data_IF_046968476286
#
_entry.id   IF_046968476286
#
_cell.length_a   1.000
_cell.length_b   1.000
_cell.length_c   1.000
_cell.angle_alpha   90.00
_cell.angle_beta   90.00
_cell.angle_gamma   90.00
#
_symmetry.space_group_name_H-M   'P 1'
#
loop_
_entity.id
_entity.type
_entity.pdbx_description
1 polymer ?
#
# COMPACT_ATOMS: atom_id res chain seq x y z
N UNK A 1 37.58 37.30 -36.47
CA UNK A 1 37.61 36.18 -35.08
C UNK A 1 36.42 35.24 -34.73
N UNK A 2 36.63 34.38 -34.64
CA UNK A 2 35.83 33.27 -34.80
C UNK A 2 34.62 33.14 -33.55
N UNK A 3 33.31 32.90 -33.53
CA UNK A 3 32.37 32.52 -32.75
C UNK A 3 32.39 31.39 -31.82
N UNK A 4 32.81 31.15 -30.36
CA UNK A 4 32.99 30.08 -29.50
C UNK A 4 31.01 29.52 -29.85
N UNK A 5 31.07 27.98 -29.55
CA UNK A 5 29.39 27.62 -29.70
C UNK A 5 28.93 27.61 -27.91
N UNK A 6 27.71 27.63 -27.65
CA UNK A 6 27.67 27.52 -26.21
C UNK A 6 27.56 26.18 -26.00
N UNK A 7 28.01 26.14 -24.52
CA UNK A 7 28.66 24.95 -23.95
C UNK A 7 27.39 23.99 -23.99
N UNK A 8 27.10 22.52 -24.40
CA UNK A 8 25.89 21.86 -24.60
C UNK A 8 26.16 21.23 -22.76
N UNK A 9 24.78 21.91 -22.21
CA UNK A 9 24.85 21.00 -20.94
C UNK A 9 24.24 19.54 -21.22
N UNK A 10 24.72 18.89 -20.69
CA UNK A 10 24.90 17.36 -19.87
C UNK A 10 23.96 17.33 -19.39
N UNK A 11 23.12 17.33 -19.66
CA UNK A 11 22.16 16.36 -18.60
C UNK A 11 22.46 15.27 -18.13
N UNK A 12 23.18 14.99 -16.96
CA UNK A 12 23.43 14.15 -16.25
C UNK A 12 22.26 13.24 -15.85
N UNK A 13 21.90 12.36 -16.56
CA UNK A 13 20.62 11.36 -16.18
C UNK A 13 21.58 10.62 -15.54
N UNK A 14 21.40 10.73 -14.49
CA UNK A 14 22.09 9.81 -12.61
C UNK A 14 20.63 8.86 -13.02
N UNK A 15 20.86 7.82 -13.26
CA UNK A 15 19.91 6.75 -12.48
C UNK A 15 20.03 6.94 -10.73
N UNK A 16 19.08 6.86 -10.40
CA UNK A 16 18.76 6.75 -8.94
C UNK A 16 18.83 5.12 -9.05
N UNK A 17 20.10 5.00 -8.27
CA UNK A 17 20.61 3.78 -7.67
C UNK A 17 19.26 3.18 -6.55
N UNK A 18 17.82 3.00 -6.76
CA UNK A 18 17.18 2.26 -6.64
C UNK A 18 17.82 0.82 -6.10
N UNK A 19 17.27 -0.57 -5.40
CA UNK A 19 17.87 -1.26 -5.52
C UNK A 19 17.40 -1.86 -6.94
N UNK A 20 17.61 -2.75 -7.65
CA UNK A 20 17.66 -3.31 -9.39
C UNK A 20 16.03 -3.63 -8.38
N UNK A 21 15.08 -2.83 -8.75
CA UNK A 21 14.05 -3.62 -9.24
C UNK A 21 13.99 -4.75 -10.42
N UNK A 22 14.48 -5.79 -10.07
CA UNK A 22 14.18 -6.82 -11.06
C UNK A 22 12.77 -6.54 -11.47
N UNK A 23 12.17 -6.43 -12.24
CA UNK A 23 10.57 -6.08 -13.05
C UNK A 23 9.96 -6.88 -12.30
N UNK A 24 9.22 -6.82 -11.26
CA UNK A 24 8.68 -7.70 -10.19
C UNK A 24 7.35 -7.70 -11.14
N UNK A 25 7.64 -8.67 -12.41
CA UNK A 25 5.93 -9.44 -12.42
C UNK A 25 5.88 -10.06 -11.15
N UNK A 26 4.32 -9.83 -11.33
CA UNK A 26 3.48 -10.17 -10.04
C UNK A 26 3.10 -11.87 -10.53
N UNK A 27 2.70 -12.00 -11.65
CA UNK A 27 2.69 -13.13 -12.57
C UNK A 27 4.41 -13.73 -12.45
N UNK A 28 4.42 -14.20 -11.38
CA UNK A 28 5.52 -15.04 -10.70
C UNK A 28 5.32 -16.41 -11.53
N UNK A 29 6.43 -17.64 -11.89
CA UNK A 29 6.38 -18.54 -12.02
C UNK A 29 5.68 -19.43 -10.94
N UNK A 30 5.85 -18.82 -9.40
CA UNK A 30 5.40 -19.70 -8.40
C UNK A 30 4.27 -19.32 -7.96
N UNK A 31 3.58 -18.21 -8.89
CA UNK A 31 1.93 -18.26 -8.19
C UNK A 31 1.70 -18.84 -9.74
N UNK A 32 2.09 -19.07 -10.59
CA UNK A 32 1.40 -19.66 -11.86
C UNK A 32 1.30 -21.29 -11.25
N UNK A 33 1.85 -21.77 -10.74
CA UNK A 33 2.25 -23.12 -10.35
C UNK A 33 1.48 -23.43 -8.50
N UNK A 34 1.12 -22.04 -8.08
CA UNK A 34 0.00 -22.14 -6.96
C UNK A 34 -1.49 -22.43 -7.58
N UNK A 35 -1.71 -21.61 -9.00
CA UNK A 35 -3.28 -21.71 -9.50
C UNK A 35 -3.12 -22.90 -10.37
N UNK A 36 -1.67 -23.44 -10.70
CA UNK A 36 -2.32 -25.06 -11.20
C UNK A 36 -2.26 -26.24 -10.00
N UNK A 37 -1.81 -25.64 -8.72
CA UNK A 37 -1.63 -26.67 -7.84
C UNK A 37 -3.55 -26.36 -7.53
N UNK A 38 -4.27 -25.41 -7.11
CA UNK A 38 -5.16 -24.77 -7.02
C UNK A 38 -6.85 -25.47 -8.20
N UNK A 39 -6.32 -25.20 -9.37
CA UNK A 39 -7.28 -25.75 -10.14
C UNK A 39 -6.77 -27.58 -9.98
N UNK A 40 -5.83 -28.27 -9.89
CA UNK A 40 -5.55 -29.55 -9.65
C UNK A 40 -6.26 -29.83 -7.97
N UNK A 41 -6.09 -29.40 -7.25
CA UNK A 41 -7.21 -29.65 -6.03
C UNK A 41 -8.65 -28.97 -5.90
N UNK A 42 -9.09 -28.25 -7.32
CA UNK A 42 -10.03 -27.49 -7.17
C UNK A 42 -10.69 -26.81 -5.97
N UNK A 43 -9.59 -25.91 -5.47
CA UNK A 43 -9.85 -24.81 -4.68
C UNK A 43 -10.85 -23.69 -4.75
N UNK A 44 -12.45 -23.34 -4.22
CA UNK A 44 -13.70 -23.17 -4.52
C UNK A 44 -13.04 -21.71 -4.71
N UNK A 45 -12.35 -20.63 -3.62
CA UNK A 45 -12.03 -19.79 -3.35
C UNK A 45 -10.91 -19.16 -3.43
N UNK A 46 -10.72 -18.02 -4.44
CA UNK A 46 -9.49 -16.79 -4.73
C UNK A 46 -9.79 -15.37 -3.73
N UNK A 47 -8.10 -15.47 -3.40
CA UNK A 47 -8.22 -14.06 -2.82
C UNK A 47 -7.29 -13.45 -3.49
N UNK A 48 -7.64 -12.24 -4.44
CA UNK A 48 -6.86 -11.34 -4.87
C UNK A 48 -6.83 -10.17 -4.47
N UNK A 49 -5.41 -10.18 -3.65
CA UNK A 49 -5.36 -8.82 -3.53
C UNK A 49 -4.17 -7.44 -3.80
N UNK A 50 -5.02 -6.17 -3.68
CA UNK A 50 -3.90 -5.00 -4.58
C UNK A 50 -2.79 -5.12 -3.64
N UNK A 51 -1.48 -5.13 -4.24
CA UNK A 51 0.00 -5.16 -3.53
C UNK A 51 0.74 -3.79 -3.89
N UNK A 52 1.49 -3.48 -3.66
CA UNK A 52 1.98 -3.58 -2.03
C UNK A 52 1.30 -2.99 -1.13
N UNK A 53 -0.19 -2.83 -1.25
CA UNK A 53 -1.35 -2.15 -0.04
C UNK A 53 -1.33 -2.84 1.49
N UNK A 54 -1.14 -2.04 2.21
CA UNK A 54 -1.71 -2.65 3.37
C UNK A 54 -3.06 -2.59 3.77
N UNK A 55 -3.56 -1.85 2.98
CA UNK A 55 -5.23 -2.04 2.80
C UNK A 55 -5.55 -3.08 2.55
N UNK A 56 -5.12 -4.09 0.95
CA UNK A 56 -5.22 -4.88 0.12
C UNK A 56 -4.77 -5.87 1.33
N UNK A 57 -3.24 -5.71 2.17
CA UNK A 57 -2.78 -7.24 2.62
C UNK A 57 -3.77 -7.56 4.09
N UNK A 58 -4.39 -6.23 4.72
CA UNK A 58 -5.15 -6.73 5.86
C UNK A 58 -6.32 -7.09 5.19
N UNK A 59 -7.12 -6.43 3.91
CA UNK A 59 -8.08 -7.26 3.60
C UNK A 59 -8.03 -9.00 3.09
N UNK A 60 -6.99 -8.99 2.69
CA UNK A 60 -6.69 -10.66 2.42
C UNK A 60 -6.73 -11.19 3.83
N UNK A 61 -5.90 -10.98 5.03
CA UNK A 61 -5.75 -11.35 6.37
C UNK A 61 -7.30 -11.51 6.39
N UNK A 62 -8.20 -10.23 6.35
CA UNK A 62 -9.49 -10.77 7.08
C UNK A 62 -10.47 -12.22 6.14
N UNK A 63 -10.05 -11.65 4.51
CA UNK A 63 -10.06 -13.06 4.39
C UNK A 63 -10.13 -14.41 4.66
N UNK A 64 -8.72 -14.40 4.90
CA UNK A 64 -8.01 -15.73 5.04
C UNK A 64 -8.16 -16.68 5.86
N UNK A 65 -8.65 -15.53 7.29
CA UNK A 65 -9.33 -15.91 8.67
C UNK A 65 -10.78 -15.99 8.51
N UNK A 66 -11.74 -15.81 8.07
CA UNK A 66 -12.93 -16.58 7.67
C UNK A 66 -13.13 -17.61 6.67
N UNK A 67 -11.89 -18.22 5.81
CA UNK A 67 -12.30 -19.01 5.42
C UNK A 67 -11.35 -20.14 6.02
N UNK A 68 -10.71 -20.17 6.96
CA UNK A 68 -9.55 -20.59 7.30
C UNK A 68 -10.67 -20.98 8.99
N UNK A 69 -11.87 -20.19 9.51
CA UNK A 69 -12.41 -20.46 10.52
C UNK A 69 -13.53 -21.42 10.52
N UNK A 70 -14.25 -21.23 8.43
CA UNK A 70 -15.21 -22.53 7.99
C UNK A 70 -14.48 -23.27 7.59
N UNK A 71 -13.03 -23.79 7.54
CA UNK A 71 -12.39 -24.99 6.91
C UNK A 71 -12.67 -24.41 5.59
N UNK A 72 -13.14 -23.53 5.17
CA UNK A 72 -12.51 -23.60 3.34
C UNK A 72 -11.68 -23.33 3.00
N UNK A 73 -11.42 -24.31 1.99
CA UNK A 73 -10.02 -23.67 0.75
C UNK A 73 -9.99 -22.96 -0.10
N UNK A 74 -8.98 -21.98 0.37
CA UNK A 74 -8.93 -20.89 -0.33
C UNK A 74 -7.28 -20.77 -0.90
N UNK A 75 -7.24 -19.72 -1.84
CA UNK A 75 -5.83 -19.85 -2.23
C UNK A 75 -5.73 -17.70 -2.05
N UNK A 76 -4.56 -17.31 -1.68
CA UNK A 76 -4.60 -15.86 -1.81
C UNK A 76 -3.23 -15.79 -2.71
N UNK A 77 -3.06 -14.56 -3.67
CA UNK A 77 -2.44 -14.28 -4.13
C UNK A 77 -2.25 -12.54 -4.17
N UNK A 78 -1.02 -12.06 -4.43
CA UNK A 78 -0.98 -10.81 -4.39
C UNK A 78 -1.19 -10.15 -6.24
N UNK A 79 -2.27 -9.09 -6.14
CA UNK A 79 -2.15 -8.55 -7.44
C UNK A 79 -1.86 -7.44 -7.33
N UNK A 80 -0.50 -7.08 -8.92
CA UNK A 80 -0.46 -5.90 -9.31
C UNK A 80 -0.63 -4.75 -10.12
N UNK A 81 -0.41 -3.73 -10.60
CA UNK A 81 -0.55 -3.18 -11.83
C UNK A 81 0.29 -3.49 -13.00
N UNK A 82 1.62 -3.84 -12.25
CA UNK A 82 2.84 -4.15 -13.07
C UNK A 82 2.90 -5.33 -13.29
N UNK A 83 2.40 -5.65 -14.07
CA UNK A 83 2.07 -7.56 -14.78
C UNK A 83 1.41 -8.28 -14.06
N UNK A 84 -0.43 -7.92 -14.35
CA UNK A 84 -0.93 -8.22 -13.77
C UNK A 84 -1.62 -9.55 -14.12
N UNK A 85 -2.23 -10.66 -13.46
CA UNK A 85 -2.77 -11.66 -13.89
C UNK A 85 -3.59 -11.65 -15.37
N UNK A 86 -3.46 -12.94 -15.85
CA UNK A 86 -4.38 -12.65 -17.20
C UNK A 86 -5.86 -13.18 -16.90
N UNK A 87 -6.87 -13.16 -17.29
CA UNK A 87 -8.05 -13.70 -16.75
C UNK A 87 -8.03 -15.04 -17.12
N UNK A 88 -7.29 -15.88 -18.01
CA UNK A 88 -6.71 -17.17 -18.74
C UNK A 88 -6.12 -17.52 -17.58
N UNK A 89 -4.86 -17.12 -16.86
CA UNK A 89 -4.30 -17.78 -15.51
C UNK A 89 -5.39 -17.74 -14.25
N UNK A 90 -6.22 -17.55 -13.92
CA UNK A 90 -7.20 -17.19 -12.99
C UNK A 90 -8.58 -17.80 -12.95
N UNK A 91 -8.86 -18.46 -14.52
CA UNK A 91 -9.62 -18.74 -14.66
C UNK A 91 -9.77 -20.82 -14.15
N UNK A 92 -9.29 -20.92 -13.17
CA UNK A 92 -9.00 -22.72 -12.22
C UNK A 92 -10.25 -23.49 -12.24
N UNK A 93 -9.89 -24.26 -12.36
CA UNK A 93 -11.31 -25.65 -12.32
C UNK A 93 -11.32 -25.68 -11.18
N UNK A 94 -13.32 -25.80 -10.89
CA UNK A 94 -13.51 -25.59 -9.38
C UNK A 94 -13.88 -24.40 -8.73
N UNK A 95 -13.39 -23.27 -9.35
CA UNK A 95 -13.92 -22.06 -8.75
C UNK A 95 -15.09 -21.27 -8.67
N UNK A 96 -15.62 -20.93 -6.79
CA UNK A 96 -16.81 -20.87 -6.98
C UNK A 96 -16.97 -19.16 -6.55
N UNK A 97 -15.72 -18.86 -5.78
CA UNK A 97 -16.07 -16.99 -5.77
C UNK A 97 -14.54 -16.80 -5.68
N UNK A 98 -14.52 -15.82 -5.84
CA UNK A 98 -12.96 -15.05 -5.99
C UNK A 98 -13.26 -13.89 -5.71
N UNK A 99 -12.44 -13.19 -4.82
CA UNK A 99 -12.57 -11.98 -3.87
C UNK A 99 -11.67 -10.76 -4.59
N UNK A 100 -11.80 -9.79 -5.07
CA UNK A 100 -10.63 -8.58 -5.09
C UNK A 100 -11.02 -7.76 -4.23
N UNK A 101 -9.14 -7.32 -3.47
CA UNK A 101 -9.35 -7.03 -2.26
C UNK A 101 -8.38 -6.08 -2.58
N UNK A 102 -8.89 -4.81 -2.58
CA UNK A 102 -8.62 -3.06 -2.71
C UNK A 102 -7.98 -2.80 -3.80
N UNK A 103 -9.07 -3.25 -4.82
CA UNK A 103 -9.08 -3.10 -5.73
C UNK A 103 -10.21 -3.95 -7.20
N UNK A 104 -10.34 -3.54 -8.42
CA UNK A 104 -11.34 -3.42 -9.14
C UNK A 104 -10.71 -4.05 -10.54
N UNK A 105 -9.17 -3.91 -10.74
CA UNK A 105 -8.14 -4.03 -12.03
C UNK A 105 -8.31 -3.09 -12.78
N UNK A 106 -7.64 -3.39 -13.67
CA UNK A 106 -7.77 -2.50 -15.67
C UNK A 106 -9.29 -2.27 -15.43
N UNK A 107 -9.62 -1.34 -16.16
CA UNK A 107 -10.97 -1.30 -17.20
C UNK A 107 -11.74 -2.26 -17.86
N UNK A 108 -12.75 -2.88 -16.95
CA UNK A 108 -13.31 -4.12 -18.24
C UNK A 108 -13.01 -5.37 -17.14
N UNK A 109 -12.33 -5.35 -16.09
CA UNK A 109 -11.07 -6.68 -16.02
C UNK A 109 -11.84 -7.69 -15.16
N UNK A 110 -12.55 -6.86 -13.62
CA UNK A 110 -13.72 -7.70 -13.14
C UNK A 110 -14.99 -7.99 -13.72
N UNK A 111 -15.53 -7.48 -14.62
CA UNK A 111 -16.73 -7.71 -15.42
C UNK A 111 -16.38 -9.03 -16.57
N UNK A 112 -14.87 -8.69 -17.27
CA UNK A 112 -14.62 -9.77 -18.07
C UNK A 112 -14.30 -10.62 -16.86
N UNK A 113 -13.61 -10.82 -16.17
CA UNK A 113 -13.07 -12.26 -15.44
C UNK A 113 -15.14 -13.07 -15.14
N UNK A 114 -15.61 -12.02 -14.59
CA UNK A 114 -17.11 -12.75 -13.83
C UNK A 114 -17.71 -13.38 -15.05
N UNK A 115 -17.35 -12.75 -16.36
CA UNK A 115 -17.95 -13.72 -17.61
C UNK A 115 -17.40 -14.81 -18.22
N UNK A 116 -16.31 -14.98 -17.74
CA UNK A 116 -15.25 -15.95 -17.85
C UNK A 116 -15.28 -16.95 -17.38
N UNK A 117 -15.00 -16.34 -15.85
CA UNK A 117 -14.56 -17.45 -14.91
C UNK A 117 -16.00 -18.11 -14.55
N UNK A 118 -16.83 -17.51 -14.91
CA UNK A 118 -18.48 -18.38 -14.26
C UNK A 118 -18.59 -18.47 -12.70
N UNK A 119 -18.03 -17.63 -12.16
CA UNK A 119 -17.57 -17.82 -10.60
C UNK A 119 -18.66 -16.52 -9.98
N UNK A 120 -18.67 -16.89 -8.77
CA UNK A 120 -18.86 -15.21 -8.11
C UNK A 120 -17.78 -14.56 -7.55
N UNK A 121 -17.89 -12.96 -8.02
CA UNK A 121 -16.83 -11.95 -8.23
C UNK A 121 -17.31 -10.94 -7.06
N UNK A 122 -16.47 -10.57 -6.12
CA UNK A 122 -16.89 -9.93 -4.76
C UNK A 122 -15.75 -8.67 -5.03
N UNK A 123 -15.86 -7.35 -5.31
CA UNK A 123 -14.77 -6.74 -5.40
C UNK A 123 -15.02 -5.03 -4.85
N UNK A 124 -13.78 -4.85 -3.75
CA UNK A 124 -13.69 -4.04 -2.74
C UNK A 124 -12.79 -2.99 -2.98
N UNK A 125 -13.02 -1.69 -3.36
CA UNK A 125 -12.47 -0.40 -3.58
C UNK A 125 -13.00 0.62 -2.64
N UNK A 126 -12.23 1.49 -2.35
CA UNK A 126 -12.64 3.37 -1.48
C UNK A 126 -12.16 4.12 -2.12
N UNK A 127 -11.63 3.92 -2.98
CA UNK A 127 -11.03 5.20 -4.21
C UNK A 127 -12.38 5.68 -5.66
N UNK A 128 -12.11 6.99 -5.25
CA UNK A 128 -13.11 7.63 -6.68
C UNK A 128 -12.86 7.41 -8.29
N UNK A 129 -11.62 7.24 -8.03
CA UNK A 129 -11.09 6.79 -9.73
C UNK A 129 -11.50 5.57 -10.16
N UNK A 130 -12.10 4.94 -9.11
CA UNK A 130 -12.66 3.41 -9.95
C UNK A 130 -14.35 3.35 -10.24
N UNK A 131 -14.82 4.54 -9.58
CA UNK A 131 -16.46 4.84 -9.76
C UNK A 131 -16.76 4.68 -11.49
N UNK A 132 -16.10 5.24 -12.00
CA UNK A 132 -16.31 5.12 -13.67
C UNK A 132 -16.14 3.68 -14.65
N UNK A 133 -15.57 2.99 -13.72
CA UNK A 133 -15.36 1.41 -14.41
C UNK A 133 -16.48 0.45 -13.46
N UNK A 134 -17.19 0.73 -12.92
CA UNK A 134 -18.78 0.09 -12.76
C UNK A 134 -19.49 0.12 -13.48
N UNK A 135 -19.88 -0.62 -14.27
CA UNK A 135 -21.07 -1.08 -15.08
C UNK A 135 -22.09 -0.48 -14.67
N UNK A 136 -23.21 0.16 -15.68
CA UNK A 136 -24.49 -0.10 -15.23
C UNK A 136 -24.96 -0.72 -14.72
N UNK A 137 -26.52 -1.26 -13.87
CA UNK A 137 -27.64 -2.13 -13.30
C UNK A 137 -27.64 -3.32 -14.32
N UNK A 138 -27.75 -2.31 -15.46
CA UNK A 138 -28.11 -3.37 -16.86
C UNK A 138 -27.08 -4.30 -17.34
N UNK A 139 -25.53 -3.57 -17.46
CA UNK A 139 -24.47 -4.07 -18.07
C UNK A 139 -23.73 -5.10 -17.29
N UNK A 140 -24.44 -4.84 -15.88
CA UNK A 140 -23.30 -5.75 -14.77
C UNK A 140 -23.81 -6.92 -14.71
N UNK A 141 -22.75 -8.43 -14.91
CA UNK A 141 -23.04 -9.20 -14.52
C UNK A 141 -23.96 -9.82 -13.35
N UNK A 142 -24.55 -10.74 -13.24
CA UNK A 142 -24.97 -11.03 -12.15
C UNK A 142 -24.42 -11.93 -11.09
N UNK A 143 -23.32 -12.66 -11.06
CA UNK A 143 -22.64 -12.92 -10.50
C UNK A 143 -21.14 -12.16 -10.07
N UNK A 144 -21.63 -10.68 -10.22
CA UNK A 144 -20.62 -9.81 -9.96
C UNK A 144 -21.07 -8.70 -8.89
N UNK A 145 -20.00 -8.68 -7.42
CA UNK A 145 -20.95 -7.34 -6.31
C UNK A 145 -19.63 -6.51 -6.47
N UNK A 146 -20.17 -5.32 -6.53
CA UNK A 146 -18.86 -3.98 -6.23
C UNK A 146 -19.22 -3.27 -4.65
N UNK A 147 -18.55 -3.62 -4.08
CA UNK A 147 -18.53 -2.71 -2.59
C UNK A 147 -17.69 -1.74 -2.43
N UNK A 148 -17.71 -0.69 -3.27
CA UNK A 148 -16.88 0.68 -3.20
C UNK A 148 -17.39 1.73 -2.23
N UNK A 149 -16.90 1.69 -1.13
CA UNK A 149 -16.96 2.60 0.11
C UNK A 149 -16.03 3.75 0.49
N UNK A 150 -16.54 5.31 -0.05
CA UNK A 150 -15.37 6.12 0.05
C UNK A 150 -15.40 6.93 1.61
N UNK A 151 -16.17 6.35 2.24
CA UNK A 151 -15.96 6.96 3.82
C UNK A 151 -15.25 6.01 4.78
N UNK A 152 -15.03 4.76 4.33
CA UNK A 152 -14.45 3.56 4.74
C UNK A 152 -13.18 2.97 4.07
N UNK A 153 -12.10 2.48 4.52
CA UNK A 153 -10.81 1.85 3.89
C UNK A 153 -11.38 0.42 3.57
N UNK A 154 -10.82 0.06 2.49
CA UNK A 154 -10.80 -1.07 1.54
C UNK A 154 -10.66 -2.42 2.48
N UNK A 155 -9.86 -2.08 3.69
CA UNK A 155 -9.69 -3.28 4.68
C UNK A 155 -10.35 -3.18 6.05
N UNK A 156 -11.05 -2.16 6.39
CA UNK A 156 -12.40 -1.62 7.48
C UNK A 156 -13.33 -2.42 6.63
N UNK A 157 -13.72 -2.31 5.37
CA UNK A 157 -14.55 -2.67 4.78
C UNK A 157 -15.28 -4.36 4.38
N UNK A 158 -13.93 -4.66 4.25
CA UNK A 158 -13.83 -5.95 4.07
C UNK A 158 -13.79 -6.65 5.48
N UNK A 159 -13.54 -6.33 6.86
CA UNK A 159 -13.56 -6.77 7.85
C UNK A 159 -15.03 -6.41 8.25
N UNK A 160 -15.50 -6.02 8.18
CA UNK A 160 -17.25 -5.57 8.71
C UNK A 160 -17.85 -6.59 7.67
N UNK A 161 -17.63 -6.22 6.71
CA UNK A 161 -18.44 -8.08 5.27
C UNK A 161 -18.21 -9.20 6.39
N UNK A 162 -17.14 -9.41 6.97
CA UNK A 162 -16.84 -11.09 6.63
C UNK A 162 -17.59 -11.09 8.29
N UNK A 163 -17.29 -9.78 9.41
CA UNK A 163 -17.68 -10.22 10.71
C UNK A 163 -19.39 -10.51 10.37
N UNK A 164 -19.74 -9.72 9.61
CA UNK A 164 -20.87 -9.66 9.34
C UNK A 164 -21.82 -10.77 8.79
N UNK A 165 -20.89 -11.80 8.15
CA UNK A 165 -21.44 -12.98 7.73
C UNK A 165 -21.50 -13.99 8.55
N UNK A 166 -20.15 -13.97 9.05
CA UNK A 166 -19.94 -15.02 10.32
C UNK A 166 -21.29 -14.78 11.47
N UNK A 167 -21.40 -13.84 11.92
CA UNK A 167 -22.39 -13.50 12.64
C UNK A 167 -23.91 -13.79 12.35
N UNK A 168 -23.72 -13.63 11.34
CA UNK A 168 -25.60 -13.75 10.82
C UNK A 168 -25.40 -15.37 10.24
N UNK A 169 -24.31 -16.03 10.07
CA UNK A 169 -24.37 -17.60 9.88
C UNK A 169 -25.40 -18.39 10.46
N UNK A 170 -25.83 -19.35 10.08
CA UNK A 170 -26.78 -20.40 11.05
C UNK A 170 -25.92 -21.73 10.90
N UNK A 171 -24.46 -21.18 11.07
CA UNK A 171 -23.71 -22.56 11.14
C UNK A 171 -23.25 -22.60 12.88
N UNK A 172 -23.68 -22.00 13.67
CA UNK A 172 -23.14 -22.68 14.73
C UNK A 172 -24.39 -22.75 16.02
N UNK A 173 -23.63 -23.92 16.81
CA UNK A 173 -24.89 -24.51 18.13
C UNK A 173 -24.42 -23.08 19.31
N UNK A 174 -24.49 -22.15 18.94
CA UNK A 174 -24.49 -20.66 20.09
C UNK A 174 -23.35 -20.72 21.13
N UNK A 175 -22.05 -20.57 19.65
CA UNK A 175 -20.58 -20.28 20.55
C UNK A 175 -20.85 -19.07 19.98
N UNK A 176 -20.07 -17.38 20.48
CA UNK A 176 -19.89 -16.13 19.98
C UNK A 176 -18.70 -16.46 18.65
N UNK A 177 -18.95 -16.61 17.71
CA UNK A 177 -17.76 -16.73 16.40
C UNK A 177 -17.20 -15.49 16.19
N UNK A 178 -15.97 -14.52 16.60
CA UNK A 178 -15.61 -13.72 16.15
C UNK A 178 -14.44 -14.11 14.68
N UNK A 179 -14.71 -12.96 14.04
CA UNK A 179 -13.42 -13.40 12.74
C UNK A 179 -12.03 -12.89 13.33
N UNK A 180 -12.01 -12.00 14.49
CA UNK A 180 -10.48 -11.76 15.42
C UNK A 180 -10.20 -12.52 16.70
N UNK A 181 -9.60 -13.05 16.95
CA UNK A 181 -9.24 -13.97 18.19
C UNK A 181 -9.69 -12.27 19.75
N UNK A 182 -10.00 -12.72 20.74
CA UNK A 182 -10.19 -11.23 21.56
C UNK A 182 -8.74 -10.66 21.92
N UNK A 183 -7.51 -11.60 22.08
CA UNK A 183 -6.46 -11.06 21.77
C UNK A 183 -5.71 -10.15 21.33
N UNK A 184 -6.64 -10.55 19.51
CA UNK A 184 -5.62 -9.50 18.72
C UNK A 184 -6.63 -8.24 18.45
N UNK A 185 -7.99 -8.04 18.69
CA UNK A 185 -8.74 -7.48 18.50
C UNK A 185 -8.62 -6.12 18.37
N UNK A 186 -8.34 -5.70 19.79
CA UNK A 186 -8.28 -4.03 20.29
C UNK A 186 -6.81 -3.73 19.24
N UNK A 187 -5.89 -4.61 19.12
CA UNK A 187 -4.40 -4.41 18.49
C UNK A 187 -4.77 -3.89 17.21
N UNK A 188 -5.36 -4.70 16.43
CA UNK A 188 -5.34 -5.42 14.83
C UNK A 188 -6.58 -3.79 14.93
N UNK A 189 -7.57 -3.94 15.50
CA UNK A 189 -8.43 -2.51 14.76
C UNK A 189 -8.03 -1.30 15.11
N UNK A 190 -7.65 -1.00 16.52
CA UNK A 190 -6.18 0.16 16.39
C UNK A 190 -5.43 0.45 15.20
N UNK A 191 -4.84 -1.04 14.50
CA UNK A 191 -4.42 -0.52 13.41
C UNK A 191 -5.09 0.11 12.24
N UNK A 192 -6.08 -0.34 11.96
CA UNK A 192 -7.08 -0.55 10.63
C UNK A 192 -7.92 1.16 11.10
N UNK A 193 -7.87 2.04 12.23
CA UNK A 193 -7.90 3.24 12.17
C UNK A 193 -6.76 4.29 11.92
N UNK A 194 -5.28 3.57 11.71
CA UNK A 194 -4.90 4.44 11.36
C UNK A 194 -4.39 4.50 9.65
N UNK A 195 -4.26 2.84 9.06
CA UNK A 195 -4.81 2.45 7.81
C UNK A 195 -5.66 3.57 7.36
N UNK A 196 -6.62 3.52 7.34
CA UNK A 196 -7.98 4.30 7.16
C UNK A 196 -7.52 5.40 7.00
N UNK A 197 -7.18 6.34 8.35
CA UNK A 197 -6.70 7.62 8.14
C UNK A 197 -5.80 8.23 7.20
N UNK A 198 -4.75 7.36 6.77
CA UNK A 198 -3.96 7.55 5.92
C UNK A 198 -4.54 7.21 4.19
N UNK A 199 -5.08 5.90 4.21
CA UNK A 199 -6.14 5.43 2.58
C UNK A 199 -7.20 6.88 2.03
N UNK A 200 -7.57 7.32 3.35
CA UNK A 200 -8.75 8.45 3.24
C UNK A 200 -8.22 9.50 3.12
N UNK A 201 -6.81 9.89 3.37
CA UNK A 201 -5.71 10.85 3.51
C UNK A 201 -6.59 12.27 4.63
N UNK A 202 -7.24 12.11 5.39
CA UNK A 202 -7.61 12.59 6.91
C UNK A 202 -6.67 12.77 7.16
N UNK A 203 -5.50 12.38 7.92
CA UNK A 203 -4.53 12.86 8.35
C UNK A 203 -4.59 13.71 9.73
N UNK A 204 -5.76 12.86 9.88
CA UNK A 204 -6.10 13.01 11.76
C UNK A 204 -5.56 12.73 12.70
N UNK A 205 -5.52 11.73 13.21
CA UNK A 205 -4.72 10.78 13.94
C UNK A 205 -3.18 11.55 14.76
N UNK A 206 -2.71 11.49 15.74
CA UNK A 206 -1.95 11.58 16.39
C UNK A 206 -0.82 10.99 16.02
N UNK A 207 0.09 11.35 15.72
CA UNK A 207 1.81 10.53 15.33
C UNK A 207 1.59 9.80 13.98
N UNK A 208 0.73 9.90 13.14
CA UNK A 208 -0.15 9.18 11.41
C UNK A 208 1.33 8.87 10.75
N UNK A 209 2.08 10.30 10.74
CA UNK A 209 3.20 10.60 9.57
C UNK A 209 4.28 8.95 10.44
N UNK A 210 4.22 9.58 11.85
CA UNK A 210 5.54 8.22 12.48
C UNK A 210 5.13 6.90 12.34
N UNK A 211 3.66 6.80 12.49
CA UNK A 211 3.19 5.22 12.12
C UNK A 211 3.42 4.54 10.61
N UNK A 212 3.13 6.00 9.55
CA UNK A 212 3.21 5.39 7.92
C UNK A 212 4.81 4.88 7.91
N UNK A 213 5.74 5.81 8.19
CA UNK A 213 6.98 6.08 8.30
C UNK A 213 7.27 4.32 8.84
N UNK A 214 7.43 3.80 9.65
CA UNK A 214 7.54 2.76 10.82
C UNK A 214 6.39 1.45 10.01
N UNK A 215 5.41 1.58 9.48
CA UNK A 215 5.08 0.44 8.82
C UNK A 215 5.58 0.64 7.07
N UNK A 216 6.48 1.28 6.49
CA UNK A 216 6.34 1.52 5.25
C UNK A 216 7.98 0.41 5.03
N UNK A 217 8.55 -0.16 6.32
CA UNK A 217 9.36 -1.27 5.96
C UNK A 217 8.57 -2.32 5.98
N UNK A 218 7.31 -2.72 6.29
CA UNK A 218 6.92 -3.90 6.41
C UNK A 218 6.27 -4.33 4.79
N UNK A 219 6.17 -3.42 3.66
CA UNK A 219 5.62 -3.30 2.60
C UNK A 219 5.84 -4.50 1.70
N UNK A 220 7.12 -4.58 2.16
CA UNK A 220 8.38 -5.97 0.97
C UNK A 220 7.74 -6.97 1.73
N UNK A 221 7.27 -7.46 2.69
CA UNK A 221 6.84 -8.69 3.52
C UNK A 221 5.34 -8.89 3.04
N UNK A 222 4.43 -7.80 2.09
CA UNK A 222 2.89 -8.13 2.29
C UNK A 222 2.56 -9.20 0.86
N UNK A 223 4.01 -9.79 0.51
CA UNK A 223 3.99 -11.05 -0.77
C UNK A 223 3.73 -12.47 -0.13
N UNK A 224 2.67 -13.02 0.09
CA UNK A 224 2.18 -14.37 0.84
C UNK A 224 2.57 -15.05 0.08
N UNK A 225 3.11 -15.41 -1.36
CA UNK A 225 4.20 -16.04 -2.14
C UNK A 225 5.48 -16.38 -1.39
N UNK A 226 6.04 -15.26 -1.23
CA UNK A 226 7.11 -15.30 -0.90
C UNK A 226 7.36 -15.05 0.92
N UNK A 227 6.47 -14.68 1.28
CA UNK A 227 6.45 -14.79 2.84
C UNK A 227 5.62 -15.87 3.64
N UNK A 228 5.43 -16.99 3.62
CA UNK A 228 4.47 -18.00 4.18
C UNK A 228 3.79 -17.56 5.88
N UNK A 229 4.51 -16.45 6.60
CA UNK A 229 4.66 -16.03 7.42
C UNK A 229 3.78 -14.55 7.61
N UNK A 230 3.03 -14.28 6.50
CA UNK A 230 2.56 -12.85 6.41
C UNK A 230 1.38 -12.43 7.36
N UNK A 231 0.14 -13.54 7.18
CA UNK A 231 -0.99 -13.52 7.84
C UNK A 231 -0.52 -13.20 9.54
N UNK A 232 0.39 -14.28 9.76
CA UNK A 232 0.80 -14.08 11.61
C UNK A 232 1.30 -12.44 11.97
N UNK A 233 2.62 -12.60 11.07
CA UNK A 233 2.70 -11.08 11.24
C UNK A 233 1.89 -9.66 10.54
N UNK A 234 0.78 -9.81 10.35
CA UNK A 234 0.02 -8.73 10.42
C UNK A 234 -0.93 -8.56 11.44
N UNK A 235 -1.10 -10.02 12.06
CA UNK A 235 -2.15 -9.95 13.27
C UNK A 235 -0.55 -9.55 14.21
N UNK A 236 0.27 -9.42 14.22
CA UNK A 236 1.54 -8.79 14.93
C UNK A 236 1.72 -7.27 14.90
N UNK A 237 1.43 -6.42 14.14
CA UNK A 237 0.98 -5.17 13.82
C UNK A 237 0.92 -4.59 15.67
N UNK A 238 1.48 -3.54 15.88
CA UNK A 238 1.11 -2.71 16.86
C UNK A 238 1.19 -1.43 16.48
N UNK A 239 0.23 -0.55 17.00
CA UNK A 239 0.37 0.87 16.32
C UNK A 239 1.55 1.55 17.33
N UNK A 240 2.19 1.15 18.44
CA UNK A 240 3.26 1.55 19.45
C UNK A 240 4.34 1.26 18.99
N UNK A 241 4.87 0.32 18.27
CA UNK A 241 5.51 -0.35 17.54
C UNK A 241 6.13 0.51 16.70
N UNK A 242 4.61 0.72 15.19
CA UNK A 242 5.23 1.28 14.34
C UNK A 242 5.74 2.76 14.57
N UNK A 243 4.52 3.41 15.18
CA UNK A 243 5.18 4.76 15.84
C UNK A 243 6.40 4.95 16.35
N UNK A 244 7.36 4.01 17.22
CA UNK A 244 8.13 3.88 17.89
C UNK A 244 9.34 4.04 16.98
N UNK A 245 9.17 2.96 16.08
CA UNK A 245 10.09 2.85 14.86
C UNK A 245 10.17 3.79 13.87
N UNK A 246 9.24 4.82 13.33
CA UNK A 246 9.05 5.86 12.65
C UNK A 246 10.03 6.93 13.47
N UNK A 247 9.23 6.71 14.77
CA UNK A 247 10.33 8.28 15.65
C UNK A 247 11.90 8.25 15.58
N UNK A 248 12.08 6.70 15.73
CA UNK A 248 13.72 6.29 15.73
C UNK A 248 13.86 6.55 14.59
N UNK A 249 13.19 6.17 13.49
CA UNK A 249 13.56 6.46 12.09
C UNK A 249 14.23 8.09 11.74
N UNK A 250 12.85 8.59 11.92
CA UNK A 250 13.35 10.49 12.00
C UNK A 250 14.30 10.75 12.98
N UNK A 251 14.40 10.31 14.03
CA UNK A 251 15.23 10.68 14.81
C UNK A 251 16.95 10.43 14.40
N UNK A 252 16.88 9.44 13.76
CA UNK A 252 18.61 9.12 13.03
C UNK A 252 18.41 10.11 12.19
N UNK A 253 17.90 10.06 10.95
CA UNK A 253 17.54 11.35 9.63
C UNK A 253 18.01 12.79 10.20
N UNK A 254 17.36 13.24 11.24
CA UNK A 254 17.48 14.58 11.88
C UNK A 254 18.72 14.76 12.52
N UNK A 255 19.65 13.83 12.86
CA UNK A 255 21.06 13.34 13.54
C UNK A 255 21.58 13.52 12.40
N UNK A 256 21.66 12.61 11.54
CA UNK A 256 22.28 13.01 10.01
C UNK A 256 22.33 14.24 9.59
N UNK A 257 21.16 14.85 9.51
CA UNK A 257 21.05 16.31 8.65
C UNK A 257 22.00 17.33 9.40
N UNK A 258 21.47 17.33 10.76
CA UNK A 258 22.24 18.19 11.50
C UNK A 258 23.77 18.24 11.53
N UNK A 259 24.47 16.77 11.44
CA UNK A 259 25.98 17.18 11.64
C UNK A 259 26.30 17.58 10.12
N UNK A 260 25.60 17.65 8.96
CA UNK A 260 25.58 18.10 7.72
C UNK A 260 25.27 19.80 8.15
N UNK A 261 24.64 19.99 8.61
CA UNK A 261 24.69 21.77 8.84
C UNK A 261 25.87 22.42 10.30
N UNK A 262 26.42 21.22 10.70
CA UNK A 262 27.61 22.57 10.68
C UNK A 262 28.49 23.04 10.47
N UNK A 263 28.25 22.23 8.97
CA UNK A 263 29.47 23.47 7.96
C UNK A 263 28.59 24.14 6.88
N UNK A 264 27.59 24.96 7.27
CA UNK A 264 26.32 26.40 6.39
C UNK A 264 27.45 26.92 5.98
N UNK A 265 27.22 27.48 4.73
CA UNK A 265 27.42 28.60 3.92
C UNK A 265 26.41 29.76 3.55
N UNK A 266 26.64 31.18 3.52
CA UNK A 266 25.72 31.78 3.23
C UNK A 266 25.65 31.90 1.36
N UNK A 267 24.54 31.86 1.08
CA UNK A 267 24.44 31.54 -0.69
C UNK A 267 23.51 33.04 -0.52
N UNK A 268 24.07 33.94 -1.24
CA UNK A 268 23.50 34.96 -2.34
C UNK A 268 22.94 34.89 -4.01
N UNK A 269 21.15 34.85 -3.09
CA UNK A 269 20.51 34.24 -4.81
C UNK A 269 20.28 35.73 -6.01
N UNK A 270 20.55 35.03 -7.00
CA UNK A 270 20.94 35.91 -7.83
C UNK A 270 21.73 37.43 -7.76
N UNK A 271 22.93 37.00 -6.94
CA UNK A 271 23.98 38.11 -6.78
C UNK A 271 23.67 39.12 -5.67
N UNK A 272 22.73 38.45 -4.65
CA UNK A 272 21.91 39.41 -3.98
C UNK A 272 20.91 39.95 -3.85
N UNK A 273 20.42 40.03 -5.49
CA UNK A 273 18.83 40.50 -5.57
C UNK A 273 17.42 39.98 -5.00
N UNK A 274 17.76 38.53 -5.14
CA UNK A 274 16.82 38.10 -3.99
C UNK A 274 17.22 37.22 -2.51
N UNK A 275 17.99 38.23 -2.25
CA UNK A 275 18.45 38.11 -1.17
C UNK A 275 19.46 36.89 -0.23
N UNK A 276 19.35 36.72 1.07
CA UNK A 276 20.39 35.56 1.45
C UNK A 276 19.85 33.91 2.06
N UNK A 277 20.20 33.53 1.86
CA UNK A 277 20.20 32.30 2.93
C UNK A 277 21.01 31.41 3.23
N UNK A 278 20.84 30.84 4.24
CA UNK A 278 21.78 29.59 4.14
C UNK A 278 21.85 28.38 3.60
N UNK A 279 23.22 27.67 2.91
CA UNK A 279 22.96 25.99 2.10
C UNK A 279 24.10 25.31 3.25
N UNK A 280 23.95 24.35 2.51
CA UNK A 280 25.42 23.20 2.59
C UNK A 280 25.41 22.50 1.50
N UNK A 281 26.48 22.07 1.53
CA UNK A 281 26.77 21.09 0.47
C UNK A 281 26.23 19.61 0.86
N UNK A 282 25.43 19.11 0.21
CA UNK A 282 24.36 17.87 0.59
C UNK A 282 26.07 16.33 0.51
N UNK A 283 26.77 16.80 -0.55
CA UNK A 283 28.23 15.44 -1.32
C UNK A 283 27.20 14.38 -1.35
N UNK A 284 25.95 14.18 -1.65
CA UNK A 284 25.42 12.62 -1.91
C UNK A 284 24.31 12.76 -0.66
N UNK A 285 23.81 13.07 -0.23
CA UNK A 285 23.11 13.07 1.01
C UNK A 285 21.75 13.54 0.37
N UNK A 286 21.31 13.21 -0.66
CA UNK A 286 20.25 13.84 -1.57
C UNK A 286 18.94 13.28 -0.34
N UNK A 287 18.99 11.87 -0.22
CA UNK A 287 17.62 10.99 1.09
C UNK A 287 17.48 12.45 1.94
N UNK A 288 18.25 13.21 2.45
CA UNK A 288 17.94 13.83 3.21
C UNK A 288 17.57 15.45 3.15
N UNK A 289 17.56 15.44 1.96
CA UNK A 289 16.94 17.18 1.40
C UNK A 289 15.91 17.28 2.50
N UNK A 290 14.92 16.90 2.82
CA UNK A 290 13.58 17.20 3.21
C UNK A 290 14.05 18.12 4.68
N UNK A 291 14.36 17.38 5.43
CA UNK A 291 15.50 17.42 6.95
C UNK A 291 16.44 18.50 6.95
N UNK A 292 17.15 18.43 5.85
CA UNK A 292 18.14 19.55 5.98
C UNK A 292 17.44 20.95 5.06
N UNK A 293 16.10 20.90 4.44
CA UNK A 293 15.74 21.98 4.22
C UNK A 293 14.74 22.46 5.53
N UNK A 294 14.40 21.95 5.76
CA UNK A 294 13.37 22.45 7.17
C UNK A 294 14.49 22.96 7.72
N UNK A 295 15.50 22.32 8.68
CA UNK A 295 16.35 22.79 9.66
C UNK A 295 17.35 24.52 8.94
N UNK A 296 17.76 24.06 7.31
CA UNK A 296 18.47 25.59 7.37
C UNK A 296 17.07 26.90 6.83
N UNK A 297 16.29 26.51 6.48
CA UNK A 297 15.45 27.38 6.56
C UNK A 297 15.08 27.68 7.81
N UNK A 298 14.61 27.20 9.50
CA UNK A 298 14.77 27.64 10.23
C UNK A 298 16.02 28.07 11.51
N UNK A 299 17.63 27.73 10.55
CA UNK A 299 18.19 28.64 10.86
C UNK A 299 18.71 29.72 10.50
N UNK A 300 18.15 29.55 8.77
CA UNK A 300 18.57 31.00 8.03
C UNK A 300 17.55 32.28 8.54
N UNK A 301 16.34 31.86 8.92
CA UNK A 301 15.42 32.67 9.46
C UNK A 301 15.76 33.34 10.70
N UNK A 302 16.34 32.39 11.87
CA UNK A 302 17.23 33.06 12.98
C UNK A 302 18.35 33.53 13.13
N UNK A 303 19.02 33.71 11.59
CA UNK A 303 19.67 34.29 11.14
C UNK A 303 20.01 35.98 10.60
N UNK A 304 18.23 35.99 10.99
CA UNK A 304 17.35 37.25 9.90
C UNK A 304 17.37 37.16 8.22
N UNK A 305 18.05 35.58 7.71
CA UNK A 305 18.22 35.49 6.46
C UNK A 305 17.10 34.85 5.94
N UNK A 306 16.47 35.86 4.82
CA UNK A 306 15.26 35.47 4.29
C UNK A 306 15.36 34.45 2.94
N UNK A 307 15.07 33.26 3.10
CA UNK A 307 13.99 33.43 2.19
C UNK A 307 13.13 34.13 1.10
N UNK A 308 13.43 34.09 0.01
CA UNK A 308 12.03 34.99 -0.74
C UNK A 308 11.01 33.78 -0.67
N UNK A 309 9.72 34.01 -0.45
CA UNK A 309 8.51 33.68 0.05
C UNK A 309 8.50 32.55 -1.41
N UNK A 310 8.90 31.67 -2.21
CA UNK A 310 7.51 30.84 -3.13
C UNK A 310 6.70 30.81 -3.12
#
# INVERSE_FOLDING_TARGET
>A
MPLSPPGRWRTCIFASMAPLLQTRSFRSDAALEALAKASQDKVPNLLLYNYPSFSGAFSALFAHLFHSRLNLPCLSLPFSSVEPFRIDDLCIEGLERCYLLDFLGPNGFAVEFARRALCEVISFDHRKRVLPQIPSEEDCPTNLTFHVNLEKSSCTAVYDYFSTILAGSEYHNGMDVSLLEPEDRDRVEMVLKYIEDGDLRRWSLLDIRAFNIGLSEWRSKLNCVTNPYMYEQLLDISVVDAITKGNTYNSIRQKAANKLLDNVLKVRLGRGFYGECLGVRAHGNSALSDEIGKQLSVKSAAAGLRFPSI
#
